data_IF_034240697647
#
_entry.id   IF_034240697647
#
_cell.length_a   1.000
_cell.length_b   1.000
_cell.length_c   1.000
_cell.angle_alpha   90.00
_cell.angle_beta   90.00
_cell.angle_gamma   90.00
#
_symmetry.space_group_name_H-M   'P 1'
#
loop_
_entity.id
_entity.type
_entity.pdbx_description
1 polymer ?
#
# COMPACT_ATOMS: atom_id res chain seq x y z
N UNK A 1 -28.91 -8.39 -14.52
CA UNK A 1 -29.54 -7.89 -13.60
C UNK A 1 -27.96 -6.79 -12.92
N UNK A 2 -28.70 -5.75 -12.98
CA UNK A 2 -27.29 -4.27 -13.04
C UNK A 2 -27.59 -4.33 -11.59
N UNK A 3 -26.42 -4.75 -10.51
CA UNK A 3 -26.62 -4.27 -9.12
C UNK A 3 -26.37 -3.16 -9.47
N UNK A 4 -27.45 -2.48 -8.52
CA UNK A 4 -27.14 -0.64 -7.86
C UNK A 4 -26.51 -0.46 -7.15
N UNK A 5 -25.23 -0.29 -7.65
CA UNK A 5 -23.89 0.56 -7.20
C UNK A 5 -24.25 1.25 -6.25
N UNK A 6 -24.49 1.68 -4.94
CA UNK A 6 -25.10 2.67 -3.88
C UNK A 6 -23.97 3.93 -4.74
N UNK A 7 -24.28 4.90 -5.31
CA UNK A 7 -23.22 5.51 -5.62
C UNK A 7 -22.55 5.91 -4.09
N UNK A 8 -21.59 5.54 -3.83
CA UNK A 8 -21.15 6.37 -2.66
C UNK A 8 -20.54 7.71 -2.60
N UNK A 9 -21.37 8.83 -2.08
CA UNK A 9 -20.66 9.92 -2.14
C UNK A 9 -19.52 10.14 -1.27
N UNK A 10 -18.41 9.89 -1.66
CA UNK A 10 -17.07 9.95 -1.61
C UNK A 10 -17.32 11.50 -0.54
N UNK A 11 -17.25 12.65 -0.74
CA UNK A 11 -18.02 13.67 0.18
C UNK A 11 -18.20 13.86 1.15
N UNK A 12 -19.10 13.13 1.66
CA UNK A 12 -19.41 13.02 3.06
C UNK A 12 -18.80 12.24 3.99
N UNK A 13 -17.96 11.20 3.28
CA UNK A 13 -16.33 10.74 4.40
C UNK A 13 -15.48 11.76 4.34
N UNK A 14 -15.46 13.05 3.54
CA UNK A 14 -14.83 14.43 3.65
C UNK A 14 -14.47 15.37 4.74
N UNK A 15 -14.04 15.46 5.69
CA UNK A 15 -14.07 16.36 6.84
C UNK A 15 -13.25 17.64 6.21
N UNK A 16 -13.30 18.87 6.51
CA UNK A 16 -12.45 19.85 6.31
C UNK A 16 -12.46 21.02 8.06
N UNK A 17 -11.24 20.45 8.08
CA UNK A 17 -10.85 21.26 9.65
C UNK A 17 -11.64 22.76 9.20
N UNK A 18 -12.16 23.21 10.74
CA UNK A 18 -12.86 24.38 10.48
C UNK A 18 -12.69 25.45 11.40
N UNK A 19 -12.10 24.76 12.51
CA UNK A 19 -11.17 25.40 13.93
C UNK A 19 -9.60 24.68 13.95
N UNK A 20 -8.70 26.24 14.46
CA UNK A 20 -7.21 25.72 15.13
C UNK A 20 -7.01 25.32 16.04
N UNK A 21 -8.16 25.53 16.98
CA UNK A 21 -7.68 24.53 18.25
C UNK A 21 -9.00 23.27 18.86
N UNK A 22 -9.56 23.40 18.06
CA UNK A 22 -10.72 21.83 18.68
C UNK A 22 -10.44 20.65 17.36
N UNK A 23 -10.04 21.62 16.20
CA UNK A 23 -10.38 20.44 15.04
C UNK A 23 -9.10 20.96 14.36
N UNK A 24 -8.21 19.64 14.91
CA UNK A 24 -6.60 19.89 14.54
C UNK A 24 -6.12 18.95 13.53
N UNK A 25 -6.73 17.59 13.64
CA UNK A 25 -6.16 16.20 13.40
C UNK A 25 -6.23 16.08 11.77
N UNK A 26 -5.11 15.75 11.20
CA UNK A 26 -5.17 15.66 9.91
C UNK A 26 -5.26 14.70 8.79
N UNK A 27 -5.49 13.82 8.44
CA UNK A 27 -5.69 12.38 8.10
C UNK A 27 -6.93 11.26 8.09
N UNK A 28 -6.37 9.85 8.13
CA UNK A 28 -7.46 9.30 8.18
C UNK A 28 -7.92 8.84 9.46
N UNK A 29 -9.17 8.72 10.03
CA UNK A 29 -9.85 8.75 11.20
C UNK A 29 -10.81 7.39 10.89
N UNK A 30 -10.82 5.76 11.45
CA UNK A 30 -11.74 5.56 11.72
C UNK A 30 -12.27 4.54 12.51
N UNK A 31 -13.83 5.00 12.99
CA UNK A 31 -14.25 4.88 14.07
C UNK A 31 -15.70 4.22 13.89
N UNK A 32 -15.76 2.94 14.61
CA UNK A 32 -17.14 2.15 14.74
C UNK A 32 -17.40 1.17 12.82
N UNK A 33 -16.63 0.85 12.04
CA UNK A 33 -16.33 0.79 10.54
C UNK A 33 -16.42 1.91 9.83
N UNK A 34 -16.33 3.33 10.13
CA UNK A 34 -16.54 4.37 9.62
C UNK A 34 -15.22 5.02 9.24
N UNK A 35 -15.00 5.27 7.79
CA UNK A 35 -13.60 6.02 7.66
C UNK A 35 -13.96 7.27 7.55
N UNK A 36 -13.51 8.20 7.70
CA UNK A 36 -13.71 9.39 7.66
C UNK A 36 -12.08 10.12 7.03
N UNK A 37 -11.98 11.04 6.17
CA UNK A 37 -11.06 11.72 5.44
C UNK A 37 -10.45 12.88 6.25
N UNK A 38 -10.07 13.50 7.13
CA UNK A 38 -10.22 14.80 7.53
C UNK A 38 -8.96 16.08 6.98
N UNK A 39 -9.05 16.81 6.45
CA UNK A 39 -8.17 17.63 5.49
C UNK A 39 -7.84 18.66 6.58
N UNK A 40 -6.90 19.33 6.33
CA UNK A 40 -6.24 20.50 6.42
C UNK A 40 -6.99 21.92 6.74
N UNK A 41 -7.11 22.97 7.76
CA UNK A 41 -7.78 24.15 7.76
C UNK A 41 -7.21 24.58 6.22
N UNK A 42 -8.47 25.27 5.54
CA UNK A 42 -8.64 26.10 4.38
C UNK A 42 -8.53 24.80 3.20
N UNK A 43 -7.89 23.56 3.16
CA UNK A 43 -7.88 23.01 2.26
C UNK A 43 -9.38 23.04 1.16
N UNK A 44 -9.22 23.69 -0.51
CA UNK A 44 -9.94 23.42 -1.25
C UNK A 44 -10.75 22.12 -1.85
N UNK A 45 -11.44 21.37 -1.34
CA UNK A 45 -12.10 20.12 -1.90
C UNK A 45 -12.91 20.35 -3.31
N UNK A 46 -11.78 19.13 -3.63
CA UNK A 46 -12.19 19.00 -5.47
C UNK A 46 -13.97 18.95 -5.81
N UNK A 47 -14.93 19.23 -6.96
CA UNK A 47 -16.64 19.24 -7.12
C UNK A 47 -16.97 17.62 -7.14
N UNK A 48 -15.89 16.98 -7.63
CA UNK A 48 -16.23 15.48 -8.29
C UNK A 48 -15.47 14.57 -7.77
N UNK A 49 -15.99 13.71 -7.73
CA UNK A 49 -15.78 12.04 -6.97
C UNK A 49 -14.36 11.60 -7.25
N UNK A 50 -13.72 11.76 -8.94
CA UNK A 50 -12.48 11.57 -9.14
C UNK A 50 -11.17 12.59 -9.03
N UNK A 51 -11.93 13.94 -8.63
CA UNK A 51 -10.83 14.75 -8.03
C UNK A 51 -10.95 15.14 -6.45
N UNK A 52 -11.79 14.10 -6.05
CA UNK A 52 -11.95 14.21 -4.10
C UNK A 52 -10.54 12.65 -3.77
N UNK A 53 -10.27 11.90 -4.90
CA UNK A 53 -9.82 10.46 -4.71
C UNK A 53 -8.66 11.20 -5.22
N UNK A 54 -7.92 12.05 -5.66
CA UNK A 54 -6.83 12.60 -6.08
C UNK A 54 -6.48 13.58 -4.78
N UNK A 55 -7.62 14.43 -4.31
CA UNK A 55 -7.10 14.98 -3.46
C UNK A 55 -6.62 14.17 -1.98
N UNK A 56 -7.81 13.15 -1.46
CA UNK A 56 -7.18 12.02 -0.64
C UNK A 56 -5.92 11.49 -1.12
N UNK A 57 -5.50 10.96 -1.98
CA UNK A 57 -4.21 10.06 -2.69
C UNK A 57 -3.13 11.01 -2.18
N UNK A 58 -3.19 12.80 -2.44
CA UNK A 58 -1.98 13.52 -2.38
C UNK A 58 -2.03 13.95 -0.94
N UNK A 59 -3.01 13.70 -0.06
CA UNK A 59 -2.95 13.56 1.41
C UNK A 59 -2.42 12.49 2.20
N UNK A 60 -2.55 11.25 1.99
CA UNK A 60 -1.74 10.34 1.87
C UNK A 60 -0.32 10.20 1.75
N UNK A 61 0.03 10.03 0.69
CA UNK A 61 1.30 10.87 0.19
C UNK A 61 2.00 11.80 1.12
N UNK A 62 1.37 13.10 1.38
CA UNK A 62 2.23 13.91 1.82
C UNK A 62 2.57 13.54 3.76
N UNK A 63 1.76 13.02 3.94
CA UNK A 63 1.58 12.12 5.54
C UNK A 63 2.53 11.30 5.40
N UNK A 64 2.81 10.38 4.35
CA UNK A 64 3.42 9.23 4.21
C UNK A 64 5.29 9.87 4.10
N UNK A 65 5.22 10.42 3.60
CA UNK A 65 6.70 11.74 2.89
C UNK A 65 7.15 11.87 4.16
N UNK A 66 6.12 12.82 4.94
CA UNK A 66 6.59 13.01 6.28
C UNK A 66 6.51 12.42 7.12
N UNK A 67 6.30 10.91 7.39
CA UNK A 67 6.71 9.79 8.48
C UNK A 67 7.69 9.23 7.94
N UNK A 68 8.16 9.14 6.69
CA UNK A 68 9.50 8.11 6.34
C UNK A 68 10.63 9.05 6.74
N UNK A 69 10.62 10.52 6.71
CA UNK A 69 11.77 11.67 7.41
C UNK A 69 11.82 11.15 8.52
N UNK A 70 11.25 10.57 9.74
CA UNK A 70 11.41 10.34 11.29
C UNK A 70 12.41 9.65 11.88
N UNK A 71 13.23 8.78 10.64
CA UNK A 71 14.13 7.77 10.98
C UNK A 71 15.56 8.31 10.92
N UNK A 72 15.52 9.65 10.61
CA UNK A 72 16.76 9.92 10.85
C UNK A 72 16.99 11.68 11.92
N UNK A 73 17.39 11.50 12.86
CA UNK A 73 17.36 12.33 14.06
C UNK A 73 16.58 13.53 13.73
N UNK A 74 16.01 13.99 14.61
CA UNK A 74 15.51 15.00 15.46
C UNK A 74 14.92 14.24 16.77
N UNK A 75 15.23 14.24 17.92
CA UNK A 75 14.82 14.19 19.03
C UNK A 75 13.29 15.03 19.34
N UNK A 76 12.14 14.58 19.28
CA UNK A 76 11.19 16.20 19.63
C UNK A 76 10.57 14.93 20.82
N UNK A 77 11.26 15.57 21.88
CA UNK A 77 10.69 15.01 23.58
C UNK A 77 9.16 15.12 23.16
N UNK A 78 8.67 15.22 23.45
CA UNK A 78 6.82 15.83 23.83
C UNK A 78 6.11 15.33 22.70
N UNK A 79 4.92 15.00 22.59
CA UNK A 79 3.99 14.44 21.60
C UNK A 79 4.03 13.82 20.59
N UNK A 80 3.82 12.78 20.83
CA UNK A 80 4.25 11.48 19.94
C UNK A 80 3.23 11.35 19.09
N UNK A 81 3.29 11.83 17.78
CA UNK A 81 2.17 12.03 16.34
C UNK A 81 1.60 10.65 16.74
N UNK A 82 0.38 10.26 16.71
CA UNK A 82 -0.34 8.94 17.22
C UNK A 82 -0.16 8.55 15.45
N UNK A 83 0.99 7.70 15.01
CA UNK A 83 0.89 6.84 14.14
C UNK A 83 0.23 5.64 14.60
N UNK A 84 -0.84 5.36 14.56
CA UNK A 84 -1.58 4.11 14.80
C UNK A 84 -0.84 3.03 14.42
N UNK A 85 -0.85 1.94 15.13
CA UNK A 85 0.17 0.82 14.81
C UNK A 85 -0.76 -0.45 13.16
N UNK A 86 -1.79 0.43 12.37
CA UNK A 86 -2.21 0.18 11.28
C UNK A 86 -1.81 0.54 10.08
N UNK A 87 -1.42 -0.95 9.32
CA UNK A 87 -0.34 -0.99 8.51
C UNK A 87 -0.87 -0.56 7.07
N UNK A 88 -1.21 0.82 7.12
CA UNK A 88 -1.57 1.21 5.87
C UNK A 88 -0.37 1.34 4.37
N UNK A 89 0.80 1.40 4.40
CA UNK A 89 1.33 0.99 3.42
C UNK A 89 1.17 -0.69 2.96
N UNK A 90 1.22 -1.44 4.00
CA UNK A 90 0.98 -3.04 3.18
C UNK A 90 -0.48 -3.02 2.92
N UNK A 91 -1.85 -2.07 3.16
CA UNK A 91 -3.16 -2.40 2.79
C UNK A 91 -2.80 -1.22 1.33
N UNK A 92 -1.68 -0.53 0.92
CA UNK A 92 -1.95 0.34 -0.32
C UNK A 92 -1.05 -0.70 -0.94
N UNK A 93 0.26 -1.26 -0.78
CA UNK A 93 0.73 -2.14 -1.36
C UNK A 93 -0.04 -3.49 -2.11
N UNK A 94 -0.59 -3.92 -1.28
CA UNK A 94 -1.96 -5.04 -1.62
C UNK A 94 -3.17 -4.75 -2.76
N UNK A 95 -3.44 -3.42 -2.71
CA UNK A 95 -4.05 -3.11 -3.63
C UNK A 95 -3.51 -2.67 -5.03
N UNK A 96 -2.36 -1.76 -4.79
CA UNK A 96 -1.29 -2.07 -5.87
C UNK A 96 -0.39 -2.79 -6.71
N UNK A 97 -0.90 -3.62 -6.12
CA UNK A 97 -0.28 -5.25 -6.49
C UNK A 97 -1.26 -5.64 -7.18
N UNK A 98 -2.35 -5.58 -6.57
CA UNK A 98 -3.75 -6.81 -6.82
C UNK A 98 -3.97 -5.87 -8.77
N UNK A 99 -3.68 -4.31 -8.85
CA UNK A 99 -4.22 -4.07 -10.11
C UNK A 99 -2.69 -4.21 -11.19
N UNK A 100 -2.10 -4.74 -10.72
CA UNK A 100 -0.65 -4.38 -11.86
C UNK A 100 -0.81 -6.38 -11.37
N UNK A 101 -0.76 -7.09 -11.49
CA UNK A 101 -0.31 -8.36 -11.08
C UNK A 101 -1.57 -9.59 -10.98
N UNK A 102 -2.97 -9.02 -10.67
CA UNK A 102 -4.06 -9.77 -10.46
C UNK A 102 -3.66 -10.69 -8.87
N UNK A 103 -4.50 -11.76 -8.81
CA UNK A 103 -4.47 -12.68 -7.53
C UNK A 103 -2.58 -13.18 -8.16
N UNK A 104 -1.96 -13.32 -6.86
CA UNK A 104 -0.86 -13.95 -6.80
C UNK A 104 -1.00 -15.85 -7.11
N UNK A 105 -0.45 -16.26 -8.07
CA UNK A 105 -0.16 -17.70 -7.93
C UNK A 105 0.69 -18.44 -7.75
N UNK A 106 0.79 -19.66 -7.79
CA UNK A 106 2.16 -20.47 -7.48
C UNK A 106 1.88 -21.40 -8.62
N UNK A 107 3.61 -21.03 -9.52
CA UNK A 107 4.07 -21.43 -10.98
C UNK A 107 4.56 -22.53 -10.20
N UNK A 108 4.41 -23.82 -10.35
CA UNK A 108 4.72 -25.09 -10.11
C UNK A 108 5.54 -25.81 -11.53
N UNK A 109 6.88 -26.15 -11.38
CA UNK A 109 7.47 -27.01 -12.78
C UNK A 109 7.77 -28.24 -12.56
N UNK A 110 7.03 -29.22 -13.91
CA UNK A 110 6.92 -30.18 -13.77
C UNK A 110 7.62 -30.89 -15.30
N UNK A 111 8.06 -32.29 -14.94
CA UNK A 111 8.62 -32.37 -16.30
C UNK A 111 7.70 -33.80 -17.08
N UNK A 112 6.92 -33.37 -18.13
CA UNK A 112 6.76 -34.23 -18.96
C UNK A 112 7.21 -34.72 -20.21
N UNK A 113 6.73 -35.41 -21.18
CA UNK A 113 7.22 -35.84 -22.55
C UNK A 113 6.33 -34.75 -23.77
N UNK A 114 6.86 -34.15 -23.82
CA UNK A 114 6.36 -32.87 -24.54
C UNK A 114 7.12 -32.53 -25.94
N UNK A 115 6.53 -31.82 -27.11
CA UNK A 115 7.73 -31.35 -27.84
C UNK A 115 7.90 -30.11 -28.18
N UNK A 116 6.90 -29.30 -26.47
CA UNK A 116 7.31 -28.14 -26.58
C UNK A 116 7.85 -28.12 -25.07
N UNK A 117 8.93 -27.01 -25.05
CA UNK A 117 9.41 -26.59 -23.98
C UNK A 117 11.13 -26.71 -23.67
N UNK A 118 11.97 -26.30 -22.77
CA UNK A 118 13.23 -26.69 -22.34
C UNK A 118 13.57 -28.16 -22.57
N UNK A 119 14.32 -28.63 -23.14
CA UNK A 119 14.43 -30.26 -23.20
C UNK A 119 15.39 -30.37 -21.89
N UNK A 120 14.92 -31.44 -21.17
CA UNK A 120 16.15 -31.92 -19.86
C UNK A 120 16.49 -33.17 -20.56
N UNK A 121 17.92 -33.14 -21.03
CA UNK A 121 18.46 -34.06 -21.57
C UNK A 121 18.88 -35.24 -20.65
N UNK A 122 19.40 -34.73 -20.08
CA UNK A 122 19.64 -35.93 -18.54
C UNK A 122 18.45 -37.03 -18.53
N UNK A 123 17.20 -36.68 -18.39
CA UNK A 123 16.00 -37.16 -18.39
C UNK A 123 15.72 -37.63 -19.70
N UNK A 124 15.51 -37.19 -20.31
CA UNK A 124 15.31 -38.10 -22.19
C UNK A 124 15.99 -38.90 -22.14
N UNK A 125 17.24 -39.15 -22.05
CA UNK A 125 18.23 -40.59 -22.05
C UNK A 125 18.23 -41.21 -21.29
N UNK A 126 17.33 -41.17 -19.85
CA UNK A 126 17.33 -41.74 -18.99
C UNK A 126 15.92 -42.66 -19.64
N UNK A 127 14.78 -42.29 -19.61
CA UNK A 127 13.53 -42.26 -19.73
C UNK A 127 12.83 -42.83 -20.98
N UNK A 128 13.72 -42.22 -21.83
CA UNK A 128 13.04 -42.17 -23.21
C UNK A 128 13.84 -42.89 -23.96
N UNK A 129 13.62 -44.16 -25.07
CA UNK A 129 14.42 -45.08 -25.59
C UNK A 129 15.10 -44.21 -27.31
N UNK A 130 16.38 -44.81 -27.39
CA UNK A 130 16.80 -43.61 -28.38
C UNK A 130 16.40 -44.53 -29.57
N UNK A 131 16.09 -43.67 -30.64
CA UNK A 131 16.12 -44.26 -32.24
C UNK A 131 17.67 -44.28 -32.49
N UNK A 132 18.19 -45.56 -33.69
CA UNK A 132 19.50 -45.72 -33.75
C UNK A 132 19.24 -45.92 -35.39
N UNK A 133 20.01 -44.98 -35.66
CA UNK A 133 20.02 -45.39 -37.58
C UNK A 133 21.42 -44.45 -37.79
N UNK A 134 22.44 -45.85 -37.85
CA UNK A 134 23.67 -45.56 -38.56
C UNK A 134 24.46 -45.86 -37.48
N UNK A 135 25.09 -44.76 -37.50
CA UNK A 135 26.05 -43.75 -36.23
C UNK A 135 25.16 -42.96 -35.64
N UNK A 136 24.27 -42.86 -35.53
CA UNK A 136 23.52 -41.51 -35.46
C UNK A 136 22.27 -41.99 -34.49
N UNK A 137 22.40 -41.57 -32.87
CA UNK A 137 21.26 -41.66 -32.10
C UNK A 137 20.48 -40.71 -32.02
N UNK A 138 18.63 -40.76 -32.29
CA UNK A 138 17.96 -39.84 -32.38
C UNK A 138 16.92 -39.85 -31.37
N UNK A 139 16.42 -39.10 -30.21
CA UNK A 139 15.21 -39.34 -29.67
C UNK A 139 13.95 -38.73 -30.18
N UNK A 140 12.85 -39.17 -30.43
CA UNK A 140 11.98 -38.68 -31.02
C UNK A 140 10.75 -38.11 -30.03
N UNK A 141 10.85 -38.55 -28.78
CA UNK A 141 10.28 -38.18 -27.84
C UNK A 141 11.02 -37.24 -26.94
N UNK A 142 10.48 -36.31 -26.14
CA UNK A 142 11.48 -35.30 -25.23
C UNK A 142 10.98 -35.18 -24.25
N UNK A 143 11.92 -35.38 -22.95
CA UNK A 143 11.46 -34.73 -21.19
C UNK A 143 11.65 -33.39 -21.23
N UNK A 144 10.54 -32.58 -21.22
CA UNK A 144 10.75 -30.99 -20.92
C UNK A 144 10.33 -30.37 -20.05
N UNK A 145 10.69 -29.30 -19.58
CA UNK A 145 10.29 -28.75 -17.96
C UNK A 145 9.22 -27.94 -18.69
N UNK A 146 7.79 -28.36 -17.53
CA UNK A 146 6.99 -27.70 -18.03
C UNK A 146 6.46 -27.00 -17.16
N UNK A 147 5.91 -25.61 -16.88
CA UNK A 147 5.22 -24.53 -15.98
C UNK A 147 3.75 -24.78 -15.74
N UNK A 148 3.32 -24.96 -14.87
CA UNK A 148 2.01 -24.91 -14.71
C UNK A 148 1.68 -23.38 -13.85
N UNK A 149 0.52 -23.40 -13.92
CA UNK A 149 -0.08 -22.41 -12.79
C UNK A 149 -1.04 -23.28 -11.99
N UNK A 150 -0.61 -23.20 -10.38
CA UNK A 150 -1.63 -23.96 -9.78
C UNK A 150 -2.75 -22.95 -9.01
N UNK A 151 -3.78 -23.55 -9.73
CA UNK A 151 -4.88 -22.90 -9.53
C UNK A 151 -5.67 -23.55 -8.27
N UNK A 152 -5.73 -22.86 -7.21
CA UNK A 152 -6.63 -22.61 -6.23
C UNK A 152 -5.34 -23.46 -4.87
N UNK A 153 -4.40 -22.73 -4.80
CA UNK A 153 -3.39 -22.71 -3.96
C UNK A 153 -3.40 -21.96 -2.77
N UNK A 154 -3.62 -22.44 -1.34
CA UNK A 154 -3.93 -22.27 -0.12
C UNK A 154 -3.60 -20.98 0.05
N UNK A 155 -1.98 -20.49 -0.47
CA UNK A 155 -1.84 -19.36 -0.50
C UNK A 155 -2.40 -17.82 -1.36
N UNK A 156 -3.03 -18.61 -2.56
CA UNK A 156 -3.79 -17.85 -3.63
C UNK A 156 -5.08 -17.20 -2.49
N UNK A 157 -5.71 -18.13 -1.57
CA UNK A 157 -7.03 -18.00 -1.01
C UNK A 157 -6.82 -16.95 0.12
N UNK A 158 -5.98 -17.25 0.32
CA UNK A 158 -5.25 -16.07 1.92
C UNK A 158 -4.64 -14.85 0.96
N UNK A 159 -3.81 -14.56 -0.50
CA UNK A 159 -4.42 -13.31 -0.92
C UNK A 159 -5.39 -13.00 -1.24
N UNK A 160 -6.64 -13.62 -1.52
CA UNK A 160 -8.00 -13.40 -2.14
C UNK A 160 -8.37 -12.37 -0.75
N UNK A 161 -8.40 -13.47 0.68
CA UNK A 161 -8.95 -12.70 1.73
C UNK A 161 -7.94 -11.12 2.04
N UNK A 162 -6.90 -11.20 1.70
CA UNK A 162 -5.96 -9.94 1.97
C UNK A 162 -6.30 -9.23 1.08
N UNK A 163 -6.73 -9.41 0.15
CA UNK A 163 -7.18 -8.33 -1.80
C UNK A 163 -8.82 -7.91 -1.00
N UNK A 164 -9.51 -8.59 -0.56
CA UNK A 164 -11.14 -8.43 0.01
C UNK A 164 -11.20 -7.30 1.29
N UNK A 165 -10.02 -7.52 2.25
CA UNK A 165 -9.93 -6.89 3.14
C UNK A 165 -9.60 -5.57 2.48
N UNK A 166 -8.52 -5.23 2.07
CA UNK A 166 -7.75 -3.81 1.41
C UNK A 166 -8.80 -3.43 0.98
N UNK A 167 -9.58 -3.91 0.07
CA UNK A 167 -10.88 -3.05 -0.87
C UNK A 167 -11.76 -2.70 0.53
N UNK A 168 -12.11 -3.91 1.24
CA UNK A 168 -13.50 -3.09 2.18
C UNK A 168 -12.69 -1.98 3.28
N UNK A 169 -11.41 -1.90 3.43
CA UNK A 169 -11.54 -1.33 4.36
C UNK A 169 -10.57 0.45 3.55
N UNK A 170 -9.96 0.69 2.66
CA UNK A 170 -9.34 0.98 1.92
C UNK A 170 -9.69 1.55 0.61
N UNK A 171 -10.30 0.45 -0.25
CA UNK A 171 -10.17 0.49 -1.58
C UNK A 171 -11.32 1.21 -2.27
N UNK A 172 -12.58 1.67 -1.15
CA UNK A 172 -13.41 3.03 -1.93
C UNK A 172 -12.60 4.39 -2.71
N UNK A 173 -11.38 4.77 -1.63
CA UNK A 173 -10.71 5.99 -1.63
C UNK A 173 -9.85 5.42 -3.18
N UNK A 174 -9.98 4.86 -3.63
CA UNK A 174 -9.50 4.28 -5.29
C UNK A 174 -10.29 3.92 -6.05
N UNK A 175 -11.03 3.41 -6.15
CA UNK A 175 -12.44 2.76 -7.15
C UNK A 175 -13.68 2.50 -6.31
N UNK A 176 -14.36 2.46 -7.25
CA UNK A 176 -15.72 1.79 -7.04
C UNK A 176 -15.66 0.22 -7.07
N UNK A 177 -15.05 -0.55 -7.48
CA UNK A 177 -14.98 -1.79 -7.79
C UNK A 177 -14.61 -2.41 -6.11
N UNK A 178 -15.14 -3.75 -6.23
CA UNK A 178 -14.87 -4.91 -5.26
C UNK A 178 -15.01 -5.63 -4.89
N UNK A 179 -13.37 -6.22 -4.33
CA UNK A 179 -13.50 -7.69 -5.17
C UNK A 179 -14.56 -8.75 -4.46
N UNK A 180 -14.39 -9.88 -4.62
CA UNK A 180 -15.41 -11.01 -4.28
C UNK A 180 -14.82 -11.35 -2.94
N UNK A 181 -16.09 -11.89 -1.94
CA UNK A 181 -15.86 -11.78 -0.72
C UNK A 181 -14.91 -13.46 -0.78
N UNK A 182 -13.89 -13.86 -0.73
CA UNK A 182 -13.18 -15.56 -0.15
C UNK A 182 -13.82 -16.07 0.45
N UNK A 183 -14.28 -17.67 0.35
CA UNK A 183 -14.91 -18.54 0.97
C UNK A 183 -13.91 -19.08 2.03
N UNK A 184 -12.72 -18.86 1.66
CA UNK A 184 -11.98 -19.50 2.90
C UNK A 184 -12.27 -18.88 4.29
N UNK A 185 -11.98 -19.47 5.28
CA UNK A 185 -12.63 -19.16 6.72
C UNK A 185 -11.14 -18.27 7.33
N UNK A 186 -11.42 -17.65 7.99
CA UNK A 186 -10.07 -16.74 8.59
C UNK A 186 -9.43 -17.66 9.63
N UNK A 187 -8.23 -17.50 9.68
CA UNK A 187 -7.51 -18.38 10.72
C UNK A 187 -5.94 -17.41 10.98
N UNK A 188 -5.88 -16.68 12.11
CA UNK A 188 -4.96 -16.42 11.77
C UNK A 188 -3.50 -17.32 12.18
N UNK A 189 -3.67 -17.46 13.35
CA UNK A 189 -1.90 -18.62 13.44
C UNK A 189 -1.54 -19.40 12.31
N UNK A 190 -2.91 -20.07 11.76
CA UNK A 190 -2.21 -20.70 10.25
C UNK A 190 -1.82 -19.95 9.14
N UNK A 191 -2.64 -18.82 8.81
CA UNK A 191 -2.36 -17.85 7.82
C UNK A 191 -0.89 -17.00 8.14
N UNK A 192 -0.44 -17.13 9.13
CA UNK A 192 1.21 -16.24 9.31
C UNK A 192 1.78 -17.50 9.41
N UNK A 193 1.77 -18.53 9.70
CA UNK A 193 2.85 -19.44 9.54
C UNK A 193 2.82 -20.19 8.34
N UNK A 194 1.96 -20.45 7.08
CA UNK A 194 1.79 -20.81 6.11
C UNK A 194 2.61 -19.56 5.16
N UNK A 195 2.38 -18.32 5.77
CA UNK A 195 3.05 -16.77 4.96
C UNK A 195 4.59 -17.49 5.57
N UNK A 196 4.40 -17.63 6.28
CA UNK A 196 6.46 -17.17 7.24
C UNK A 196 6.96 -18.09 6.45
N UNK A 197 6.86 -19.57 6.36
CA UNK A 197 7.32 -20.69 5.57
C UNK A 197 7.40 -20.28 4.57
N UNK A 198 6.62 -19.40 3.53
CA UNK A 198 6.65 -18.97 2.57
C UNK A 198 7.68 -18.15 2.00
N UNK A 199 7.61 -16.73 2.82
CA UNK A 199 8.57 -16.13 2.90
C UNK A 199 10.00 -16.29 2.64
N UNK A 200 10.03 -17.73 3.28
CA UNK A 200 11.94 -18.21 3.96
C UNK A 200 12.38 -18.64 2.12
N UNK A 201 11.16 -19.52 1.98
CA UNK A 201 11.65 -20.50 0.87
C UNK A 201 11.41 -19.66 -0.89
N UNK A 202 11.24 -18.33 -0.50
CA UNK A 202 11.05 -17.30 -1.75
C UNK A 202 12.09 -16.43 -1.72
N UNK A 203 12.98 -16.47 -3.17
CA UNK A 203 14.03 -15.63 -3.62
C UNK A 203 13.83 -14.41 -4.05
N UNK A 204 11.94 -13.71 -4.62
CA UNK A 204 11.78 -12.81 -5.33
C UNK A 204 11.75 -11.93 -4.48
N UNK A 205 11.73 -10.83 -4.45
CA UNK A 205 11.83 -9.50 -3.72
C UNK A 205 10.61 -8.71 -3.37
N UNK A 206 9.53 -8.83 -3.97
CA UNK A 206 8.43 -9.10 -4.97
C UNK A 206 7.37 -9.42 -4.31
N UNK A 207 7.38 -10.80 -4.29
CA UNK A 207 7.04 -12.05 -3.24
C UNK A 207 6.76 -12.08 -2.01
N UNK A 208 8.08 -11.59 -1.79
CA UNK A 208 8.72 -11.76 -0.26
C UNK A 208 7.61 -10.24 0.57
N UNK A 209 8.20 -8.96 -0.39
CA UNK A 209 7.15 -8.05 0.31
C UNK A 209 5.69 -8.03 -0.03
N UNK A 210 5.27 -8.83 -0.33
CA UNK A 210 3.82 -9.49 -0.73
C UNK A 210 3.49 -10.31 0.58
N UNK A 211 3.81 -11.28 0.98
CA UNK A 211 3.58 -12.27 1.60
C UNK A 211 4.21 -11.55 3.42
N UNK A 212 5.41 -10.58 3.48
CA UNK A 212 5.05 -9.43 4.38
C UNK A 212 4.13 -8.68 4.73
N UNK A 213 3.74 -7.95 3.70
CA UNK A 213 2.37 -7.23 3.97
C UNK A 213 1.25 -7.89 3.98
N UNK A 214 1.11 -8.85 3.55
CA UNK A 214 -0.26 -10.13 4.13
C UNK A 214 -0.17 -10.34 5.45
N UNK A 215 1.15 -11.14 6.12
CA UNK A 215 1.40 -11.17 7.27
C UNK A 215 0.58 -9.82 8.02
N UNK A 216 1.21 -8.74 8.03
CA UNK A 216 0.90 -7.42 8.61
C UNK A 216 -0.35 -7.35 8.64
N UNK A 217 -1.29 -7.64 7.35
CA UNK A 217 -2.45 -7.25 6.97
C UNK A 217 -3.24 -8.15 8.17
N UNK A 218 -3.01 -9.56 8.28
CA UNK A 218 -3.43 -10.60 8.79
C UNK A 218 -3.48 -10.66 10.06
N UNK A 219 -2.41 -9.91 10.76
CA UNK A 219 -2.05 -9.60 12.38
C UNK A 219 -2.97 -8.98 12.59
N UNK A 220 -2.84 -7.53 11.96
CA UNK A 220 -3.92 -6.32 12.47
C UNK A 220 -5.59 -6.94 12.41
N UNK A 221 -6.40 -7.92 11.85
CA UNK A 221 -7.13 -8.23 11.71
C UNK A 221 -7.60 -9.15 13.08
N UNK A 222 -6.38 -9.61 13.06
CA UNK A 222 -6.94 -10.80 14.33
C UNK A 222 -6.71 -10.17 15.26
N UNK A 223 -6.30 -8.90 15.71
CA UNK A 223 -5.56 -8.13 16.61
C UNK A 223 -7.05 -7.60 17.39
N UNK A 224 -8.13 -7.47 16.65
CA UNK A 224 -9.22 -6.53 16.42
C UNK A 224 -9.85 -7.28 17.49
N UNK A 225 -9.81 -7.64 18.96
CA UNK A 225 -10.69 -7.54 20.15
C UNK A 225 -11.55 -6.44 20.35
N UNK A 226 -12.44 -6.09 19.85
CA UNK A 226 -13.21 -5.08 19.70
C UNK A 226 -13.44 -3.45 19.16
N UNK A 227 -12.47 -3.13 18.44
CA UNK A 227 -11.73 -1.56 17.57
C UNK A 227 -11.26 -1.95 16.47
N UNK A 228 -12.23 -2.04 15.59
CA UNK A 228 -11.50 -1.77 13.74
C UNK A 228 -11.43 -0.11 13.59
N UNK A 229 -10.96 0.46 14.92
CA UNK A 229 -10.79 1.82 15.25
C UNK A 229 -9.30 2.36 14.82
N UNK A 230 -9.18 3.43 13.99
CA UNK A 230 -7.12 3.08 13.59
C UNK A 230 -7.72 4.76 12.87
N UNK A 231 -6.48 5.45 13.48
CA UNK A 231 -6.08 6.87 12.68
C UNK A 231 -4.72 6.74 12.56
N UNK A 232 -5.07 7.86 10.76
CA UNK A 232 -3.53 7.38 10.32
C UNK A 232 -3.42 9.34 10.25
N UNK A 233 -2.58 9.50 10.93
CA UNK A 233 -2.55 11.43 10.52
C UNK A 233 -1.64 12.37 11.21
N UNK A 234 -2.13 13.05 11.35
CA UNK A 234 -1.05 14.18 12.56
C UNK A 234 -2.30 15.19 12.91
N UNK A 235 -1.98 15.62 14.47
CA UNK A 235 -2.83 16.88 14.75
C UNK A 235 -2.33 17.79 14.29
N UNK A 236 -0.68 17.90 14.43
CA UNK A 236 0.56 19.23 13.63
C UNK A 236 0.94 19.17 12.59
N UNK A 237 -0.28 19.28 11.67
CA UNK A 237 -0.09 19.34 9.82
C UNK A 237 0.71 20.73 9.42
N UNK A 238 0.79 21.42 10.66
CA UNK A 238 2.02 22.73 10.15
C UNK A 238 3.67 22.13 10.28
N UNK A 239 3.79 21.04 10.90
CA UNK A 239 5.30 20.37 10.95
C UNK A 239 5.22 19.41 9.84
N UNK A 240 4.61 18.97 9.05
CA UNK A 240 4.33 18.03 7.91
C UNK A 240 4.60 18.80 6.78
N UNK A 241 3.93 20.09 6.71
CA UNK A 241 4.03 21.19 5.99
C UNK A 241 5.61 21.85 6.10
N UNK A 242 5.89 22.09 6.67
CA UNK A 242 7.28 22.55 7.05
C UNK A 242 8.04 21.61 6.43
N UNK A 243 7.93 20.10 6.97
CA UNK A 243 9.12 18.89 6.32
C UNK A 243 9.38 18.95 4.88
N UNK A 244 8.09 19.44 3.86
CA UNK A 244 7.48 19.33 3.09
C UNK A 244 8.07 20.54 2.01
N UNK A 245 8.33 21.73 2.68
CA UNK A 245 9.03 22.80 1.98
C UNK A 245 10.30 22.45 2.40
N UNK A 246 10.86 22.13 3.21
CA UNK A 246 12.53 22.02 3.40
C UNK A 246 12.82 20.98 2.33
N UNK A 247 12.33 19.74 2.08
CA UNK A 247 12.61 18.72 1.01
C UNK A 247 12.64 19.37 -0.06
N UNK A 248 11.99 20.38 -0.47
CA UNK A 248 11.16 20.82 -2.16
C UNK A 248 12.16 21.80 -2.45
N UNK A 249 12.52 23.15 -1.03
CA UNK A 249 12.86 24.14 -1.04
C UNK A 249 14.45 24.42 -0.18
N UNK A 250 14.78 23.56 0.48
CA UNK A 250 15.72 23.15 1.71
C UNK A 250 17.11 23.69 1.62
N UNK A 251 17.62 23.95 1.81
CA UNK A 251 18.93 24.42 1.45
C UNK A 251 19.67 23.03 2.79
N UNK A 252 21.02 23.05 2.22
CA UNK A 252 21.56 21.56 3.12
C UNK A 252 22.16 22.45 4.32
N UNK A 253 22.47 23.95 4.08
CA UNK A 253 23.74 24.17 5.13
C UNK A 253 22.29 25.66 6.19
N UNK A 254 21.03 25.22 6.26
CA UNK A 254 20.56 26.39 7.15
C UNK A 254 21.36 27.24 8.15
N UNK A 255 21.57 26.38 8.70
CA UNK A 255 22.54 26.94 9.87
C UNK A 255 23.66 28.15 9.67
N UNK A 256 23.92 27.86 8.39
CA UNK A 256 25.40 29.09 7.97
C UNK A 256 24.22 30.31 7.57
N UNK A 257 22.72 30.26 7.36
CA UNK A 257 22.23 31.51 6.74
C UNK A 257 21.20 31.82 7.56
N UNK A 258 20.45 31.17 8.78
CA UNK A 258 19.95 31.65 9.83
C UNK A 258 20.51 31.72 11.10
N UNK A 259 20.93 32.24 12.07
CA UNK A 259 21.28 32.12 13.36
C UNK A 259 19.82 32.20 14.17
N UNK A 260 19.70 31.18 14.83
CA UNK A 260 18.47 31.09 15.90
C UNK A 260 18.19 32.30 16.24
N UNK A 261 16.90 33.41 16.26
CA UNK A 261 16.58 33.89 17.17
C UNK A 261 16.21 33.76 18.32
N UNK A 262 17.25 34.31 19.11
CA UNK A 262 16.81 34.19 20.49
C UNK A 262 15.80 35.34 20.97
N UNK A 263 14.21 35.15 20.80
CA UNK A 263 13.47 35.87 21.37
C UNK A 263 12.80 36.23 20.68
N UNK A 264 11.09 35.73 20.56
CA UNK A 264 9.83 36.44 19.65
C UNK A 264 9.65 36.31 18.73
N UNK A 265 8.63 35.18 18.70
CA UNK A 265 8.07 34.70 17.62
C UNK A 265 6.47 35.19 17.00
N UNK A 266 6.42 36.21 17.08
CA UNK A 266 5.07 37.16 16.60
C UNK A 266 4.83 37.55 14.88
N UNK A 267 5.82 37.35 14.34
CA UNK A 267 5.45 37.64 13.14
C UNK A 267 5.58 36.39 12.04
N UNK A 268 5.82 35.46 12.19
CA UNK A 268 5.63 33.80 11.59
C UNK A 268 4.40 32.98 11.14
N UNK A 269 3.34 33.25 12.79
CA UNK A 269 2.47 32.91 12.14
C UNK A 269 1.31 33.39 11.02
N UNK A 270 1.13 34.73 10.97
CA UNK A 270 0.95 35.24 9.51
C UNK A 270 1.46 35.34 8.02
N UNK A 271 2.84 34.64 8.47
CA UNK A 271 3.69 34.48 6.79
C UNK A 271 3.26 33.27 6.72
N UNK A 272 2.82 31.68 7.52
CA UNK A 272 2.92 30.21 7.41
C UNK A 272 1.50 30.46 6.86
N UNK A 273 0.34 30.88 7.46
CA UNK A 273 -0.87 30.79 6.69
C UNK A 273 -1.19 31.20 5.33
N UNK A 274 -0.16 32.31 5.05
CA UNK A 274 -0.30 32.58 2.80
C UNK A 274 0.41 31.68 2.26
N UNK A 275 1.81 31.16 3.30
CA UNK A 275 2.29 29.87 2.67
C UNK A 275 1.59 29.18 2.31
N UNK A 276 0.84 28.26 3.49
CA UNK A 276 -0.17 27.00 3.44
C UNK A 276 -0.91 26.49 2.62
N UNK A 277 -1.91 27.50 2.22
CA UNK A 277 -2.53 28.15 1.08
C UNK A 277 -1.90 27.77 -0.37
N UNK A 278 -0.77 28.45 -0.52
CA UNK A 278 -0.01 28.90 -2.13
C UNK A 278 0.84 27.15 -2.04
N UNK A 279 1.31 26.63 -1.51
CA UNK A 279 1.96 25.43 -1.34
C UNK A 279 0.94 23.91 -1.84
N UNK A 280 -0.09 23.74 -1.04
CA UNK A 280 -1.23 22.91 -1.41
C UNK A 280 -1.66 23.58 -2.86
N UNK A 281 -1.63 24.79 -3.22
CA UNK A 281 -2.13 25.08 -4.83
C UNK A 281 -0.65 24.74 -5.98
N UNK A 282 0.00 24.85 -4.91
CA UNK A 282 1.67 24.65 -6.00
C UNK A 282 1.57 22.98 -5.91
N UNK A 283 1.30 21.85 -5.08
CA UNK A 283 1.64 20.54 -5.60
C UNK A 283 0.59 20.44 -6.01
N UNK A 284 -0.92 20.94 -6.26
CA UNK A 284 -2.21 20.33 -6.82
C UNK A 284 -1.55 20.45 -8.50
N UNK A 285 -0.76 21.94 -8.18
CA UNK A 285 -0.39 21.88 -10.26
C UNK A 285 0.64 21.15 -10.69
N UNK A 286 1.63 20.69 -9.84
CA UNK A 286 2.72 20.40 -10.25
C UNK A 286 2.38 18.57 -10.13
N UNK A 287 1.49 17.80 -9.85
CA UNK A 287 1.02 16.74 -9.68
C UNK A 287 0.22 16.30 -11.41
N UNK A 288 -0.43 17.34 -11.69
CA UNK A 288 -1.51 17.54 -13.03
C UNK A 288 -0.46 17.89 -14.22
N UNK A 289 0.59 17.60 -14.39
CA UNK A 289 1.21 17.77 -15.27
C UNK A 289 2.49 16.28 -16.00
#
# INVERSE_FOLDING_TARGET
MRCAVSEYVIKSHCHLNTNRESDTFVGLDCRNEELTVNFPLGYQLSDNDSGIRKDILLLMRTLALASSAQNNTVNFSDEKAEYSSFPLQEYLFIISDFFSRGYYQERESYYSVSPRGKINWKRTIKTQSPYIQGNNTVYLNYVTRQTSLKDAGYITEIHKYCVYESFRKIGWLFTSFMPQKPAIQFNQNLFVQILKSKCQQTFNDLNKQLFESMIAIISCAGNASNQNDFKFGTNRFEYVWEKMIDRTYGIAEKSTFFQKPDGILLMGHILMQALSLIALCFIKEMYMC
#
